data_IF_623378247012
#
_entry.id   IF_623378247012
#
_cell.length_a   1.000
_cell.length_b   1.000
_cell.length_c   1.000
_cell.angle_alpha   90.00
_cell.angle_beta   90.00
_cell.angle_gamma   90.00
#
_symmetry.space_group_name_H-M   'P 1'
#
loop_
_entity.id
_entity.type
_entity.pdbx_description
1 polymer ?
#
# COMPACT_ATOMS: atom_id res chain seq x y z
N UNK A 1 19.96 -12.69 14.10
CA UNK A 1 18.66 -13.26 13.36
C UNK A 1 20.11 -14.12 12.40
N UNK A 2 19.18 -15.43 11.90
CA UNK A 2 19.38 -16.04 10.83
C UNK A 2 19.17 -15.65 9.53
N UNK A 3 19.88 -15.79 8.52
CA UNK A 3 19.47 -15.36 7.30
C UNK A 3 17.80 -15.78 6.46
N UNK A 4 17.82 -17.34 7.01
CA UNK A 4 16.12 -17.72 6.74
C UNK A 4 15.00 -17.13 7.25
N UNK A 5 15.20 -16.53 8.83
CA UNK A 5 14.59 -15.71 9.91
C UNK A 5 14.14 -14.67 9.11
N UNK A 6 14.98 -14.13 8.73
CA UNK A 6 15.27 -12.96 8.02
C UNK A 6 13.90 -12.35 6.85
N UNK A 7 14.32 -13.65 6.35
CA UNK A 7 13.36 -13.78 5.10
C UNK A 7 12.07 -14.00 5.23
N UNK A 8 11.89 -14.78 6.01
CA UNK A 8 10.62 -15.12 6.65
C UNK A 8 9.64 -14.51 7.15
N UNK A 9 10.14 -13.57 8.39
CA UNK A 9 9.64 -11.82 8.54
C UNK A 9 9.94 -11.37 7.62
N UNK A 10 10.70 -10.98 6.42
CA UNK A 10 10.83 -9.96 5.73
C UNK A 10 9.25 -10.26 4.42
N UNK A 11 9.23 -11.67 4.09
CA UNK A 11 7.87 -12.40 2.99
C UNK A 11 6.92 -11.78 4.14
N UNK A 12 6.62 -12.16 5.53
CA UNK A 12 5.68 -12.02 6.55
C UNK A 12 5.24 -10.35 6.28
N UNK A 13 6.07 -9.60 6.44
CA UNK A 13 5.61 -8.08 6.32
C UNK A 13 4.83 -7.59 5.00
N UNK A 14 6.46 -8.27 3.84
CA UNK A 14 5.57 -7.65 2.78
C UNK A 14 3.96 -8.60 2.07
N UNK A 15 3.82 -9.69 2.40
CA UNK A 15 2.44 -10.34 2.75
C UNK A 15 1.18 -9.82 3.42
N UNK A 16 1.57 -9.09 4.33
CA UNK A 16 0.74 -8.35 5.58
C UNK A 16 0.56 -7.01 4.38
N UNK A 17 1.44 -6.17 4.09
CA UNK A 17 1.63 -5.11 3.19
C UNK A 17 1.12 -5.20 1.81
N UNK A 18 0.76 -6.33 1.06
CA UNK A 18 0.35 -6.66 0.24
C UNK A 18 -1.12 -6.88 0.16
N UNK A 19 -1.81 -7.15 1.49
CA UNK A 19 -3.13 -7.86 1.81
C UNK A 19 -3.84 -6.66 1.87
N UNK A 20 -5.19 -6.72 1.10
CA UNK A 20 -6.00 -5.53 0.84
C UNK A 20 -6.61 -4.75 2.42
N UNK A 21 -7.07 -5.83 2.97
CA UNK A 21 -7.45 -5.68 4.49
C UNK A 21 -6.29 -4.82 6.09
N UNK A 22 -4.99 -5.20 5.40
CA UNK A 22 -4.24 -4.42 6.60
C UNK A 22 -3.71 -3.52 6.18
N UNK A 23 -3.28 -3.21 5.32
CA UNK A 23 -2.07 -2.54 4.09
C UNK A 23 -0.83 -1.71 4.89
N UNK A 24 -0.33 -0.67 4.85
CA UNK A 24 0.55 -0.25 5.58
C UNK A 24 0.66 0.21 6.97
N UNK A 25 -1.07 0.36 7.54
CA UNK A 25 -1.02 0.65 8.87
C UNK A 25 -0.61 -0.57 9.68
N UNK A 26 -0.95 -1.67 9.02
CA UNK A 26 -1.12 -3.64 9.84
C UNK A 26 0.48 -3.82 9.52
N UNK A 27 0.89 -3.47 8.46
CA UNK A 27 1.87 -4.23 7.78
C UNK A 27 3.74 -3.77 9.19
N UNK A 28 3.62 -2.45 8.90
CA UNK A 28 4.74 -1.89 9.50
C UNK A 28 4.66 -1.86 10.92
N UNK A 29 3.60 -1.97 12.02
CA UNK A 29 3.58 -2.47 13.24
C UNK A 29 3.82 -3.93 13.28
N UNK A 30 3.08 -4.89 12.02
CA UNK A 30 3.53 -6.41 11.98
C UNK A 30 5.42 -6.63 11.55
N UNK A 31 5.83 -5.66 11.22
CA UNK A 31 7.02 -5.73 10.48
C UNK A 31 7.90 -5.09 11.84
N UNK A 32 7.53 -4.45 12.49
CA UNK A 32 8.51 -3.80 13.75
C UNK A 32 8.26 -5.01 15.03
N UNK A 33 7.11 -5.73 15.10
CA UNK A 33 6.73 -6.85 16.05
C UNK A 33 7.17 -8.13 15.34
N UNK A 34 7.81 -8.13 13.79
CA UNK A 34 8.54 -9.01 14.13
C UNK A 34 10.17 -8.93 14.24
N UNK A 35 10.65 -7.90 15.02
CA UNK A 35 11.77 -7.59 14.90
C UNK A 35 12.82 -7.38 13.57
N UNK A 36 12.11 -6.37 12.67
CA UNK A 36 12.96 -6.40 11.54
C UNK A 36 13.49 -4.98 12.09
N UNK A 37 14.71 -4.24 11.25
CA UNK A 37 15.39 -3.72 11.77
C UNK A 37 14.65 -2.80 10.60
N UNK A 38 14.56 -0.70 11.00
CA UNK A 38 13.79 0.07 10.55
C UNK A 38 13.80 -0.01 9.14
N UNK A 39 15.13 -0.20 8.53
CA UNK A 39 15.31 0.03 7.17
C UNK A 39 14.22 -1.19 6.31
N UNK A 40 14.57 -2.76 6.80
CA UNK A 40 13.85 -3.73 6.49
C UNK A 40 12.33 -3.15 6.70
N UNK A 41 11.99 -2.90 7.75
CA UNK A 41 10.65 -2.40 7.84
C UNK A 41 9.95 -1.74 7.01
N UNK A 42 10.59 -0.79 6.78
CA UNK A 42 9.97 0.63 5.51
C UNK A 42 10.10 -0.52 3.83
N UNK A 43 11.20 -1.06 3.87
CA UNK A 43 11.32 -1.33 2.55
C UNK A 43 10.50 -2.78 1.82
N UNK A 44 10.19 -4.00 3.09
CA UNK A 44 9.23 -4.77 2.70
C UNK A 44 7.61 -4.37 3.24
N UNK A 45 7.27 -3.61 3.95
CA UNK A 45 5.74 -3.50 3.79
C UNK A 45 5.34 -2.24 2.66
N UNK A 46 6.36 -1.27 2.48
CA UNK A 46 6.35 -0.57 0.85
C UNK A 46 6.31 -1.35 -0.39
N UNK A 47 7.35 -1.99 -0.09
CA UNK A 47 6.99 -3.13 -1.04
C UNK A 47 6.19 -4.04 -1.50
N UNK A 48 5.67 -4.72 -0.35
CA UNK A 48 4.02 -5.26 -0.05
C UNK A 48 3.10 -4.45 -0.84
N UNK A 49 2.88 -3.41 -0.02
CA UNK A 49 1.66 -2.30 -0.33
C UNK A 49 1.45 -2.19 -1.63
N UNK A 50 2.97 -1.69 -2.03
CA UNK A 50 2.74 -1.29 -3.86
C UNK A 50 2.98 -2.24 -4.90
N UNK A 51 3.02 -3.75 -4.24
CA UNK A 51 3.27 -4.82 -4.94
C UNK A 51 1.60 -4.91 -5.94
N UNK A 52 0.61 -4.79 -5.41
CA UNK A 52 -0.80 -4.95 -5.89
C UNK A 52 -1.24 -3.74 -6.92
N UNK A 53 -0.51 -2.46 -6.86
CA UNK A 53 -0.28 -1.64 -7.14
C UNK A 53 -0.20 -1.56 -8.80
N UNK A 54 1.11 -2.30 -8.82
CA UNK A 54 2.23 -2.38 -10.10
C UNK A 54 1.59 -3.63 -11.04
N UNK A 55 0.87 -4.59 -9.74
CA UNK A 55 -0.05 -5.42 -10.54
C UNK A 55 -1.54 -5.39 -11.15
N UNK A 56 -1.91 -4.88 -10.60
CA UNK A 56 -3.26 -3.90 -11.10
C UNK A 56 -2.79 -2.90 -12.51
N UNK A 57 -1.93 -1.66 -12.48
CA UNK A 57 -1.55 -1.15 -13.20
C UNK A 57 -0.76 -2.04 -14.93
N UNK A 58 -0.38 -2.98 -14.80
CA UNK A 58 0.21 -4.01 -15.91
C UNK A 58 -0.42 -4.91 -16.24
N UNK A 59 -1.29 -6.16 -15.25
CA UNK A 59 -2.19 -6.83 -15.28
C UNK A 59 -3.55 -6.75 -15.19
N UNK A 60 -3.62 -6.22 -15.52
CA UNK A 60 -5.62 -5.65 -15.37
C UNK A 60 -6.20 -6.88 -16.23
N UNK A 61 -6.02 -6.45 -17.47
CA UNK A 61 -6.44 -7.03 -18.25
C UNK A 61 -6.24 -8.68 -18.10
N UNK A 62 -5.16 -9.13 -17.79
CA UNK A 62 -4.70 -10.61 -17.26
C UNK A 62 -5.84 -11.20 -16.48
N UNK A 63 -5.82 -10.23 -15.14
CA UNK A 63 -6.74 -10.49 -13.84
C UNK A 63 -8.14 -10.32 -13.85
N UNK A 64 -8.50 -9.76 -14.91
CA UNK A 64 -10.24 -9.42 -15.40
C UNK A 64 -10.51 -10.98 -16.02
N UNK A 65 -9.37 -12.14 -16.77
CA UNK A 65 -9.67 -13.53 -17.19
C UNK A 65 -10.51 -14.20 -16.29
N UNK A 66 -10.25 -13.99 -15.54
CA UNK A 66 -10.73 -14.51 -13.95
C UNK A 66 -11.97 -14.30 -13.55
N UNK A 67 -13.00 -14.59 -13.46
CA UNK A 67 -14.41 -14.33 -12.60
C UNK A 67 -14.04 -13.79 -11.29
N UNK A 68 -13.68 -14.46 -10.73
CA UNK A 68 -13.75 -14.40 -9.01
C UNK A 68 -12.91 -12.86 -8.83
N UNK A 69 -11.87 -12.65 -9.79
CA UNK A 69 -11.03 -11.60 -9.61
C UNK A 69 -11.84 -10.49 -9.99
N UNK A 70 -11.88 -10.49 -11.23
CA UNK A 70 -12.73 -9.52 -12.11
C UNK A 70 -14.44 -8.66 -11.21
N UNK A 71 -14.83 -9.88 -10.45
CA UNK A 71 -16.19 -9.18 -9.87
C UNK A 71 -15.38 -8.76 -8.57
N UNK A 72 -14.48 -9.10 -8.16
CA UNK A 72 -13.59 -8.34 -6.96
C UNK A 72 -13.07 -7.08 -7.27
N UNK A 73 -12.48 -6.91 -8.11
CA UNK A 73 -11.54 -5.47 -8.50
C UNK A 73 -13.19 -4.40 -8.98
N UNK A 74 -13.95 -5.01 -9.56
CA UNK A 74 -15.23 -3.97 -10.25
C UNK A 74 -15.89 -3.76 -8.51
N UNK A 75 -15.66 -4.28 -8.01
CA UNK A 75 -16.68 -3.75 -6.47
C UNK A 75 -15.54 -2.70 -5.84
N UNK A 76 -14.52 -2.54 -6.54
CA UNK A 76 -13.10 -1.61 -5.51
C UNK A 76 -12.94 -0.88 -6.38
N UNK A 77 -14.16 -0.34 -7.68
CA UNK A 77 -14.79 0.90 -8.29
C UNK A 77 -15.04 1.94 -7.33
N UNK A 78 -14.68 3.19 -6.93
CA UNK A 78 -15.00 4.05 -6.23
C UNK A 78 -15.38 5.59 -7.20
N UNK A 79 -16.64 5.55 -7.76
CA UNK A 79 -17.50 6.77 -8.20
C UNK A 79 -17.21 7.68 -7.77
N UNK A 80 -16.66 7.59 -6.32
CA UNK A 80 -17.02 8.85 -5.01
C UNK A 80 -15.24 9.46 -5.59
N UNK A 81 -14.39 8.42 -5.31
CA UNK A 81 -12.86 8.61 -5.24
C UNK A 81 -12.49 9.55 -6.70
N UNK A 82 -13.36 8.89 -7.97
CA UNK A 82 -13.22 9.31 -9.36
C UNK A 82 -13.66 10.95 -9.30
N UNK A 83 -14.47 11.46 -8.92
CA UNK A 83 -14.94 12.79 -8.37
C UNK A 83 -13.89 13.43 -7.75
N UNK A 84 -13.49 13.06 -6.63
CA UNK A 84 -12.46 13.81 -5.94
C UNK A 84 -11.36 13.90 -6.57
N UNK A 85 -10.67 12.32 -7.54
CA UNK A 85 -9.64 12.86 -8.14
C UNK A 85 -9.52 13.90 -9.22
N UNK A 86 -10.85 13.58 -9.78
CA UNK A 86 -10.70 15.17 -11.01
C UNK A 86 -10.96 16.57 -10.32
N UNK A 87 -11.31 16.35 -9.14
CA UNK A 87 -11.89 17.82 -8.68
C UNK A 87 -10.27 18.22 -8.37
N UNK A 88 -9.65 17.40 -7.31
CA UNK A 88 -8.27 17.88 -6.70
C UNK A 88 -7.13 17.27 -7.01
N UNK A 89 -6.92 16.50 -8.30
CA UNK A 89 -5.68 16.28 -8.77
C UNK A 89 -4.67 14.85 -7.78
N UNK A 90 -3.26 14.86 -8.38
CA UNK A 90 -2.36 14.43 -7.21
C UNK A 90 -2.44 14.58 -5.88
N UNK A 91 -2.87 15.87 -4.85
CA UNK A 91 -3.00 15.65 -4.00
C UNK A 91 -4.02 14.80 -2.92
N UNK A 92 -5.07 14.41 -3.68
CA UNK A 92 -5.97 13.84 -3.32
C UNK A 92 -5.38 12.41 -3.56
N UNK A 93 -4.65 11.75 -4.70
CA UNK A 93 -4.05 10.54 -4.75
C UNK A 93 -3.09 10.62 -3.08
N UNK A 94 -2.34 12.00 -3.06
CA UNK A 94 -0.85 11.97 -2.17
C UNK A 94 -1.78 11.10 -0.75
N UNK A 95 -2.77 11.86 -0.47
CA UNK A 95 -3.54 12.31 0.96
C UNK A 95 -4.50 11.07 1.39
N UNK A 96 -5.09 10.35 0.42
CA UNK A 96 -6.36 9.79 0.20
C UNK A 96 -5.77 8.38 0.10
N UNK A 97 -4.89 7.76 -0.53
CA UNK A 97 -4.30 6.46 -0.87
C UNK A 97 -4.23 5.69 0.41
N UNK A 98 -3.71 5.98 1.44
CA UNK A 98 -3.66 5.30 2.88
C UNK A 98 -5.15 5.24 3.55
N UNK A 99 -6.11 5.93 3.16
CA UNK A 99 -7.18 6.07 3.74
C UNK A 99 -8.06 5.26 2.72
N UNK A 100 -8.24 5.11 1.72
CA UNK A 100 -9.35 4.39 0.91
C UNK A 100 -8.62 3.00 0.71
N UNK A 101 -7.02 3.04 0.20
CA UNK A 101 -6.59 1.94 0.34
C UNK A 101 -5.63 1.85 -1.24
N UNK A 102 -4.67 1.46 -0.91
CA UNK A 102 -3.62 1.06 -2.39
C UNK A 102 -4.61 0.17 -3.84
N UNK A 103 -5.55 -0.71 -2.99
CA UNK A 103 -6.03 -1.96 -4.26
C UNK A 103 -7.14 -0.82 -4.63
N UNK A 104 -8.19 -0.22 -4.10
CA UNK A 104 -9.07 0.61 -4.56
C UNK A 104 -8.45 2.08 -5.75
N UNK A 105 -7.63 2.53 -5.30
CA UNK A 105 -6.93 3.60 -5.34
C UNK A 105 -6.30 3.08 -7.71
N UNK A 106 -5.72 1.55 -7.10
CA UNK A 106 -5.39 1.38 -8.66
C UNK A 106 -5.78 1.12 -9.45
N UNK A 107 -7.53 0.37 -8.96
CA UNK A 107 -8.29 -0.31 -9.98
C UNK A 107 -8.76 1.15 -10.41
N UNK A 108 -9.11 1.97 -9.53
CA UNK A 108 -9.87 3.27 -9.72
C UNK A 108 -8.97 4.20 -10.71
N UNK A 109 -8.07 4.53 -10.55
CA UNK A 109 -6.55 4.94 -11.52
C UNK A 109 -6.77 4.12 -13.50
N UNK A 110 -6.54 2.69 -13.13
CA UNK A 110 -6.87 2.06 -14.02
C UNK A 110 -8.10 2.16 -14.68
N UNK A 111 -9.27 2.03 -14.42
CA UNK A 111 -10.59 2.34 -14.82
C UNK A 111 -10.47 3.34 -15.56
N UNK A 112 -10.30 4.46 -15.14
CA UNK A 112 -10.57 5.93 -15.43
C UNK A 112 -9.61 6.57 -16.38
N UNK A 113 -8.78 5.69 -16.62
CA UNK A 113 -7.76 5.75 -17.20
C UNK A 113 -6.51 7.26 -17.61
N UNK A 114 -6.47 6.80 -15.60
CA UNK A 114 -5.56 8.10 -15.60
C UNK A 114 -3.99 8.08 -15.61
N UNK A 115 -3.88 9.31 -15.30
CA UNK A 115 -2.05 9.51 -16.34
C UNK A 115 -1.25 8.67 -15.15
N UNK A 116 -0.85 7.59 -15.74
CA UNK A 116 -0.13 6.26 -15.14
C UNK A 116 1.06 6.46 -14.55
N UNK A 117 1.79 7.67 -14.93
CA UNK A 117 3.06 8.29 -14.42
C UNK A 117 2.77 8.72 -13.32
N UNK A 118 1.95 9.92 -13.32
CA UNK A 118 1.33 10.72 -12.20
C UNK A 118 0.94 10.00 -11.11
N UNK A 119 0.20 9.01 -11.45
CA UNK A 119 -0.33 7.87 -10.46
C UNK A 119 0.71 7.34 -9.47
N UNK A 120 1.37 6.35 -10.66
CA UNK A 120 2.55 5.63 -10.05
C UNK A 120 3.29 6.33 -8.53
N UNK A 121 3.88 7.78 -9.34
CA UNK A 121 5.14 8.33 -8.65
C UNK A 121 4.05 8.83 -7.39
N UNK A 122 3.06 9.55 -7.54
CA UNK A 122 2.09 9.82 -6.41
C UNK A 122 2.02 8.86 -5.28
N UNK A 123 1.37 7.67 -5.75
CA UNK A 123 0.33 6.76 -4.71
C UNK A 123 1.93 6.53 -3.97
N UNK A 124 3.07 6.21 -5.09
CA UNK A 124 4.58 5.16 -4.21
C UNK A 124 5.14 6.25 -3.52
N UNK A 125 5.47 7.73 -3.49
CA UNK A 125 5.30 8.93 -2.58
C UNK A 125 4.75 8.36 -1.06
N UNK A 126 3.23 8.38 -1.66
CA UNK A 126 2.19 8.51 -0.59
C UNK A 126 2.41 7.13 0.36
N UNK A 127 2.75 5.89 -0.26
CA UNK A 127 2.49 4.84 0.83
C UNK A 127 4.13 5.20 1.60
N UNK A 128 5.39 5.25 0.57
CA UNK A 128 6.47 5.25 1.03
C UNK A 128 6.96 6.77 2.51
N UNK A 129 5.94 7.84 2.55
CA UNK A 129 5.64 9.04 3.46
C UNK A 129 5.49 8.23 4.57
N UNK A 130 4.16 7.38 4.32
CA UNK A 130 3.22 6.74 5.22
C UNK A 130 3.85 6.02 5.94
N UNK A 131 5.11 4.98 5.50
CA UNK A 131 5.38 3.71 6.22
C UNK A 131 6.32 4.74 6.94
N UNK A 132 7.30 5.71 6.87
CA UNK A 132 7.84 6.18 7.50
C UNK A 132 7.31 6.96 8.77
N UNK A 133 6.20 7.74 8.43
CA UNK A 133 5.50 8.69 9.51
C UNK A 133 4.76 7.43 10.33
N UNK A 134 4.03 6.78 10.14
CA UNK A 134 3.46 5.12 11.03
C UNK A 134 5.07 5.00 11.75
N UNK A 135 6.06 4.65 11.51
CA UNK A 135 7.54 3.31 12.23
C UNK A 135 8.30 5.12 13.44
N UNK A 136 7.97 5.92 12.76
CA UNK A 136 8.54 7.33 13.62
C UNK A 136 6.84 7.14 14.70
N UNK A 137 6.02 7.22 14.51
CA UNK A 137 4.92 7.63 15.59
C UNK A 137 5.31 6.33 16.35
N UNK A 138 4.93 5.20 15.61
CA UNK A 138 5.55 4.17 16.90
C UNK A 138 6.52 4.64 17.86
N UNK A 139 7.30 4.49 17.08
CA UNK A 139 8.88 4.70 18.22
C UNK A 139 8.70 5.86 18.41
N UNK A 140 8.26 6.89 18.74
CA UNK A 140 8.32 8.04 20.14
C UNK A 140 7.24 7.72 20.72
N UNK A 141 6.07 6.99 20.52
CA UNK A 141 4.95 6.37 21.82
C UNK A 141 5.74 5.25 22.11
N UNK A 142 6.34 4.71 21.82
CA UNK A 142 7.31 3.57 22.64
C UNK A 142 7.87 4.30 23.90
N UNK A 143 9.08 5.27 23.20
CA UNK A 143 9.49 5.93 24.25
C UNK A 143 8.99 6.96 25.50
N UNK A 144 8.25 7.44 24.61
CA UNK A 144 7.22 8.30 25.60
C UNK A 144 6.51 7.51 26.88
N UNK A 145 6.43 6.14 26.56
CA UNK A 145 5.70 5.51 27.36
C UNK A 145 6.71 4.45 28.40
N UNK A 146 7.59 4.43 27.71
CA UNK A 146 8.74 3.70 28.70
C UNK A 146 9.89 4.51 29.62
N UNK A 147 9.26 5.72 29.68
CA UNK A 147 9.95 6.82 30.69
C UNK A 147 9.03 6.89 31.92
#
# INVERSE_FOLDING_TARGET
MSILDYFIRAFGAWFVGFFPLAEIYVAVPAAMAADLDDVSVIFWTVFGNYTPVLLIHFFYEELLRFDKIRNWLERLVSTKAEAQINKHGAWFILLITPWTGVWVMAVTAKVLKMNSALFLTTSFISVFVYAIAILVMINLGIDAFST
#
